data_IF_822566510028
#
_entry.id   IF_822566510028
#
_cell.length_a   1.000
_cell.length_b   1.000
_cell.length_c   1.000
_cell.angle_alpha   90.00
_cell.angle_beta   90.00
_cell.angle_gamma   90.00
#
_symmetry.space_group_name_H-M   'P 1'
#
loop_
_entity.id
_entity.type
_entity.pdbx_description
1 polymer ?
#
# COMPACT_ATOMS: atom_id res chain seq x y z
N UNK A 1 16.01 19.30 9.44
CA UNK A 1 16.41 19.86 8.03
C UNK A 1 16.12 18.95 7.33
N UNK A 2 16.42 17.90 7.09
CA UNK A 2 15.87 16.53 5.82
C UNK A 2 15.20 16.73 5.52
N UNK A 3 14.29 15.88 6.61
CA UNK A 3 12.42 15.91 6.37
C UNK A 3 12.06 16.75 5.68
N UNK A 4 11.94 18.47 5.82
CA UNK A 4 11.61 19.43 5.72
C UNK A 4 12.44 19.66 4.02
N UNK A 5 13.06 19.22 3.55
CA UNK A 5 13.58 19.54 2.30
C UNK A 5 12.95 18.05 1.41
N UNK A 6 12.99 17.14 2.07
CA UNK A 6 12.16 16.05 1.24
C UNK A 6 10.67 16.43 1.32
N UNK A 7 10.15 17.17 2.27
CA UNK A 7 9.11 17.22 1.80
C UNK A 7 8.92 18.57 0.55
N UNK A 8 9.42 19.57 1.06
CA UNK A 8 9.21 20.65 -0.29
C UNK A 8 10.11 19.73 -1.36
N UNK A 9 10.38 18.99 -1.74
CA UNK A 9 10.88 18.48 -2.85
C UNK A 9 9.18 17.25 -3.21
N UNK A 10 8.49 16.52 -2.52
CA UNK A 10 7.48 16.00 -2.31
C UNK A 10 6.61 17.03 -2.96
N UNK A 11 6.15 17.79 -2.31
CA UNK A 11 4.82 18.82 -2.43
C UNK A 11 5.40 19.36 -4.19
N UNK A 12 6.76 19.95 -4.41
CA UNK A 12 6.93 20.61 -5.47
C UNK A 12 6.89 19.57 -6.77
N UNK A 13 7.54 18.03 -6.18
CA UNK A 13 6.92 16.99 -7.39
C UNK A 13 5.52 16.79 -7.14
N UNK A 14 4.80 16.29 -7.09
CA UNK A 14 3.16 16.13 -6.66
C UNK A 14 2.96 17.46 -7.42
N UNK A 15 2.55 19.16 -6.57
CA UNK A 15 2.43 20.12 -7.56
C UNK A 15 2.29 19.82 -9.33
N UNK A 16 3.91 19.51 -9.47
CA UNK A 16 4.72 19.41 -11.25
C UNK A 16 3.48 18.03 -11.50
N UNK A 17 3.44 17.33 -10.97
CA UNK A 17 2.56 16.06 -11.62
C UNK A 17 1.27 16.31 -11.66
N UNK A 18 0.19 17.17 -10.61
CA UNK A 18 -0.82 17.79 -10.78
C UNK A 18 -1.20 19.23 -12.07
N UNK A 19 -0.05 20.08 -12.43
CA UNK A 19 -0.03 21.31 -13.59
C UNK A 19 0.08 19.86 -14.62
N UNK A 20 0.77 19.28 -14.54
CA UNK A 20 0.87 18.27 -15.99
C UNK A 20 0.03 17.52 -16.18
N UNK A 21 -0.94 17.23 -15.09
CA UNK A 21 -2.01 16.31 -15.47
C UNK A 21 -3.55 17.32 -15.61
N UNK A 22 -3.55 18.54 -15.63
CA UNK A 22 -4.22 19.61 -15.77
C UNK A 22 -4.30 20.12 -17.45
N UNK A 23 -2.71 19.14 -17.95
CA UNK A 23 -2.24 20.22 -19.16
C UNK A 23 -1.98 21.38 -19.24
N UNK A 24 -1.20 21.74 -17.99
CA UNK A 24 -0.52 22.84 -17.41
C UNK A 24 0.94 22.56 -17.60
N UNK A 25 1.92 23.48 -18.34
CA UNK A 25 3.10 23.27 -18.32
C UNK A 25 4.01 22.97 -19.65
N UNK A 26 5.05 22.11 -19.56
CA UNK A 26 5.86 21.65 -20.55
C UNK A 26 5.74 20.34 -20.32
N UNK A 27 6.48 19.73 -21.50
CA UNK A 27 5.87 18.22 -21.54
C UNK A 27 6.96 17.04 -21.07
N UNK A 28 7.34 18.36 -20.43
CA UNK A 28 8.97 17.29 -19.35
C UNK A 28 8.46 17.22 -17.76
N UNK A 29 7.20 18.43 -17.57
CA UNK A 29 7.11 18.51 -16.10
C UNK A 29 6.63 17.12 -15.43
N UNK A 30 5.91 16.35 -15.69
CA UNK A 30 5.61 15.23 -15.88
C UNK A 30 6.48 14.35 -15.21
N UNK A 31 7.83 13.94 -15.86
CA UNK A 31 8.95 13.03 -15.98
C UNK A 31 9.77 13.46 -14.57
N UNK A 32 9.82 15.16 -14.56
CA UNK A 32 10.33 15.33 -14.19
C UNK A 32 9.77 15.30 -12.16
N UNK A 33 8.48 15.74 -12.24
CA UNK A 33 7.86 15.84 -10.94
C UNK A 33 8.14 13.76 -10.69
N UNK A 34 7.82 13.11 -11.81
CA UNK A 34 7.52 11.67 -10.88
C UNK A 34 9.05 11.08 -10.41
N UNK A 35 10.16 11.31 -11.06
CA UNK A 35 11.64 11.60 -10.55
C UNK A 35 11.83 11.85 -9.20
N UNK A 36 11.41 13.06 -8.99
CA UNK A 36 11.15 14.04 -7.82
C UNK A 36 10.75 12.91 -6.48
N UNK A 37 9.32 12.69 -6.92
CA UNK A 37 8.63 11.77 -5.99
C UNK A 37 8.98 10.32 -5.40
N UNK A 38 9.46 9.90 -7.06
CA UNK A 38 10.17 8.51 -6.35
C UNK A 38 10.84 8.42 -5.87
N UNK A 39 12.29 9.61 -5.50
CA UNK A 39 13.57 9.97 -5.26
C UNK A 39 13.03 9.70 -3.77
N UNK A 40 12.36 10.78 -3.32
CA UNK A 40 12.12 10.91 -2.24
C UNK A 40 11.04 9.68 -1.51
N UNK A 41 10.28 9.12 -2.10
CA UNK A 41 9.39 7.80 -1.48
C UNK A 41 10.85 6.90 -1.35
N UNK A 42 11.72 6.61 -2.23
CA UNK A 42 13.06 5.57 -1.86
C UNK A 42 13.90 6.18 -0.85
N UNK A 43 14.20 7.54 -0.76
CA UNK A 43 14.99 7.75 0.27
C UNK A 43 14.47 7.67 1.45
N UNK A 44 12.93 7.94 1.86
CA UNK A 44 12.09 7.98 2.79
C UNK A 44 11.98 6.93 3.96
N UNK A 45 11.75 5.69 2.64
CA UNK A 45 12.31 4.28 3.24
C UNK A 45 13.31 3.90 3.40
N UNK A 46 14.25 4.41 2.59
CA UNK A 46 15.43 3.68 3.40
C UNK A 46 16.03 4.61 4.86
N UNK A 47 15.22 5.82 5.06
CA UNK A 47 15.54 6.34 6.04
C UNK A 47 15.12 5.60 7.04
N UNK A 48 13.37 5.52 7.24
CA UNK A 48 12.22 4.50 7.53
C UNK A 48 13.24 2.84 8.54
N UNK A 49 13.95 2.37 7.12
CA UNK A 49 13.81 0.83 7.75
C UNK A 49 15.37 0.89 8.11
N UNK A 50 16.65 1.96 8.37
CA UNK A 50 17.65 2.07 8.51
C UNK A 50 18.41 1.60 7.47
N UNK A 51 18.11 1.60 6.63
CA UNK A 51 19.01 1.63 5.17
C UNK A 51 19.97 2.80 5.09
N UNK A 52 20.81 3.05 3.54
CA UNK A 52 21.42 3.76 2.93
C UNK A 52 21.10 5.41 2.39
N UNK A 53 20.27 6.04 2.87
CA UNK A 53 19.37 6.89 2.35
C UNK A 53 19.83 7.78 1.14
N UNK A 54 21.27 8.25 1.17
CA UNK A 54 21.22 9.03 0.31
C UNK A 54 22.45 8.02 -0.96
N UNK A 55 22.28 6.61 -0.76
CA UNK A 55 23.15 5.48 -1.93
C UNK A 55 21.24 5.48 -2.36
N UNK A 56 20.52 4.81 -1.77
CA UNK A 56 18.91 4.89 -1.84
C UNK A 56 18.60 6.02 -3.39
N UNK A 57 19.08 7.13 -2.88
CA UNK A 57 18.31 8.75 -3.28
C UNK A 57 18.79 8.81 -4.69
N UNK A 58 20.20 8.61 -4.62
CA UNK A 58 21.10 8.80 -5.77
C UNK A 58 20.56 7.62 -7.07
N UNK A 59 20.34 6.59 -6.60
CA UNK A 59 19.96 5.44 -7.22
C UNK A 59 18.87 5.60 -7.98
N UNK A 60 17.61 5.83 -6.97
CA UNK A 60 16.40 6.42 -7.73
C UNK A 60 16.35 7.60 -8.54
N UNK A 61 16.99 8.39 -8.18
CA UNK A 61 17.23 9.77 -9.04
C UNK A 61 17.90 8.90 -10.16
N UNK A 62 19.06 8.21 -10.40
CA UNK A 62 19.96 7.99 -11.81
C UNK A 62 18.80 6.56 -12.65
N UNK A 63 17.64 5.77 -12.08
CA UNK A 63 17.23 5.13 -12.44
C UNK A 63 15.98 5.50 -13.09
N UNK A 64 15.28 6.62 -12.28
CA UNK A 64 13.99 7.95 -12.88
C UNK A 64 14.51 8.55 -13.67
N UNK A 65 15.67 9.66 -14.11
CA UNK A 65 16.33 10.62 -14.91
C UNK A 65 16.40 9.85 -16.03
N UNK A 66 17.19 8.47 -15.84
CA UNK A 66 17.41 7.59 -17.50
C UNK A 66 16.15 7.46 -17.77
N UNK A 67 15.29 6.88 -16.98
CA UNK A 67 14.17 6.15 -17.92
C UNK A 67 13.42 7.66 -18.69
N UNK A 68 13.31 8.91 -18.30
CA UNK A 68 12.69 10.22 -18.50
C UNK A 68 13.67 10.27 -19.88
N UNK A 69 15.17 10.65 -19.35
CA UNK A 69 15.84 10.78 -20.64
C UNK A 69 16.06 10.10 -21.60
N UNK A 70 16.40 8.55 -21.68
CA UNK A 70 16.64 7.80 -22.83
C UNK A 70 14.71 7.45 -23.29
N UNK A 71 13.87 7.30 -22.19
CA UNK A 71 12.63 7.46 -23.14
C UNK A 71 12.40 5.98 -23.95
N UNK A 72 12.68 4.87 -23.11
CA UNK A 72 12.45 3.51 -23.63
C UNK A 72 11.25 2.94 -22.81
N UNK A 73 10.23 2.19 -23.87
CA UNK A 73 8.91 1.63 -22.80
C UNK A 73 9.58 1.06 -21.89
N UNK A 74 10.72 0.05 -22.10
CA UNK A 74 11.03 -0.49 -20.92
C UNK A 74 11.79 -0.29 -19.88
N UNK A 75 12.51 0.93 -19.97
CA UNK A 75 13.08 1.52 -18.89
C UNK A 75 11.75 2.42 -17.57
N UNK A 76 10.60 3.15 -18.54
CA UNK A 76 9.77 4.37 -17.80
C UNK A 76 9.06 3.04 -17.50
N UNK A 77 8.82 1.74 -17.97
CA UNK A 77 8.19 0.86 -17.16
C UNK A 77 8.41 0.32 -15.67
N UNK A 78 10.17 0.00 -16.19
CA UNK A 78 10.77 -0.66 -14.77
C UNK A 78 10.90 0.40 -13.57
N UNK A 79 11.26 1.87 -14.30
CA UNK A 79 10.92 2.79 -13.23
C UNK A 79 9.86 3.03 -12.24
N UNK A 80 8.48 2.80 -13.19
CA UNK A 80 7.32 2.60 -12.60
C UNK A 80 7.01 1.83 -11.51
N UNK A 81 7.29 0.18 -12.14
CA UNK A 81 7.16 -0.82 -10.75
C UNK A 81 7.80 -0.29 -9.56
N UNK A 82 9.29 -0.17 -9.66
CA UNK A 82 10.48 0.67 -8.71
C UNK A 82 9.66 1.25 -7.62
N UNK A 83 9.06 2.42 -8.45
CA UNK A 83 8.20 3.63 -7.80
C UNK A 83 7.31 3.19 -6.78
N UNK A 84 6.31 2.34 -8.07
CA UNK A 84 4.85 1.32 -7.00
C UNK A 84 5.41 0.71 -5.57
N UNK A 85 6.70 0.26 -6.09
CA UNK A 85 7.06 -1.09 -5.12
C UNK A 85 7.90 -0.10 -4.02
N UNK A 86 8.46 0.55 -3.97
CA UNK A 86 9.16 1.72 -2.87
C UNK A 86 8.23 2.83 -2.30
N UNK A 87 7.12 3.25 -2.84
CA UNK A 87 5.78 3.86 -2.49
C UNK A 87 4.77 3.30 -1.36
N UNK A 88 4.20 2.11 -1.77
CA UNK A 88 3.71 1.17 -1.53
C UNK A 88 4.01 0.82 -0.53
N UNK A 89 5.74 -0.38 -0.47
CA UNK A 89 6.15 -0.48 0.74
C UNK A 89 6.45 0.99 2.36
N UNK A 90 6.76 2.06 1.05
CA UNK A 90 6.59 3.18 2.60
C UNK A 90 5.82 3.43 2.83
N UNK A 91 4.46 3.24 2.55
CA UNK A 91 3.00 3.45 2.93
C UNK A 91 2.89 2.61 4.61
N UNK A 92 3.29 0.77 4.10
CA UNK A 92 3.16 0.57 5.55
C UNK A 92 4.17 0.38 6.26
N UNK A 93 5.46 0.70 5.65
CA UNK A 93 6.66 1.18 6.91
C UNK A 93 6.07 2.40 8.08
N UNK A 94 5.22 3.15 7.43
CA UNK A 94 5.57 4.64 7.57
C UNK A 94 3.64 4.91 8.89
N UNK A 95 3.22 3.90 8.94
CA UNK A 95 2.40 3.55 9.66
C UNK A 95 2.84 3.54 11.05
N UNK A 96 2.26 3.94 12.21
CA UNK A 96 2.87 3.67 13.67
C UNK A 96 1.59 2.84 14.25
N UNK A 97 2.12 2.16 15.68
CA UNK A 97 0.85 1.82 16.65
C UNK A 97 -0.12 2.41 17.08
N UNK A 98 -1.17 1.78 17.10
CA UNK A 98 -2.08 2.00 17.45
C UNK A 98 -3.49 1.78 18.27
N UNK A 99 -3.02 2.22 19.33
CA UNK A 99 -3.72 1.71 20.83
C UNK A 99 -5.34 1.19 20.10
N UNK A 100 -5.97 2.85 19.93
CA UNK A 100 -7.28 2.60 19.57
C UNK A 100 -7.59 2.67 17.95
N UNK A 101 -8.84 1.77 17.90
CA UNK A 101 -9.77 1.57 16.10
C UNK A 101 -9.79 3.18 15.31
N UNK A 102 -9.54 3.92 15.91
CA UNK A 102 -9.84 5.21 15.30
C UNK A 102 -8.10 6.02 15.20
N UNK A 103 -7.12 5.71 15.65
CA UNK A 103 -6.30 5.83 15.33
C UNK A 103 -5.50 4.92 14.13
N UNK A 104 -6.19 3.09 14.43
CA UNK A 104 -5.75 2.88 13.18
C UNK A 104 -6.24 3.26 11.79
N UNK A 105 -7.49 3.47 11.90
CA UNK A 105 -8.27 4.39 10.81
C UNK A 105 -7.45 5.19 10.02
N UNK A 106 -7.02 6.02 10.86
CA UNK A 106 -6.29 7.14 10.43
C UNK A 106 -4.63 6.60 9.80
N UNK A 107 -3.74 5.56 10.58
CA UNK A 107 -2.81 5.49 9.86
C UNK A 107 -3.25 4.57 8.05
N UNK A 108 -4.44 4.05 8.40
CA UNK A 108 -4.41 3.58 7.15
C UNK A 108 -4.91 4.32 5.72
N UNK A 109 -5.58 5.80 6.50
CA UNK A 109 -6.19 6.98 5.58
C UNK A 109 -4.59 7.79 5.04
N UNK A 110 -3.62 7.70 6.22
CA UNK A 110 -2.16 8.43 5.53
C UNK A 110 -1.76 7.05 4.93
N UNK A 111 -1.77 5.91 4.92
CA UNK A 111 -1.08 4.76 3.81
C UNK A 111 -1.98 5.00 3.04
N UNK A 112 -2.82 5.36 2.90
CA UNK A 112 -4.29 5.63 1.39
C UNK A 112 -3.26 6.57 0.51
N UNK A 113 -3.38 8.00 0.87
CA UNK A 113 -2.82 8.95 0.59
C UNK A 113 -1.38 8.62 0.23
N UNK A 114 -0.37 8.06 1.01
CA UNK A 114 0.75 7.99 0.29
C UNK A 114 0.85 7.02 -1.20
N UNK A 115 -0.01 6.53 -0.81
CA UNK A 115 -0.59 5.51 -2.43
C UNK A 115 -0.56 6.08 -3.74
N UNK A 116 -1.98 6.71 -3.17
CA UNK A 116 -2.10 7.83 -4.23
C UNK A 116 -0.96 8.76 -4.60
N UNK A 117 -0.50 9.37 -3.85
CA UNK A 117 0.93 10.17 -4.33
C UNK A 117 1.80 8.90 -5.15
N UNK A 118 2.00 7.81 -4.63
CA UNK A 118 2.65 7.23 -5.56
C UNK A 118 2.24 6.51 -6.77
N UNK A 119 0.86 6.82 -6.83
CA UNK A 119 0.35 6.35 -8.37
C UNK A 119 0.03 7.48 -9.01
N UNK A 120 0.09 9.16 -8.61
CA UNK A 120 0.85 10.09 -9.98
C UNK A 120 2.17 9.45 -10.05
N UNK A 121 2.92 9.59 -9.64
CA UNK A 121 4.41 9.38 -9.97
C UNK A 121 4.64 7.94 -10.63
N UNK A 122 3.81 7.06 -11.00
CA UNK A 122 4.04 5.82 -11.37
C UNK A 122 3.07 6.24 -12.70
N UNK A 123 1.99 7.17 -12.67
CA UNK A 123 1.77 7.73 -14.59
C UNK A 123 2.53 9.08 -14.74
N UNK A 124 3.33 9.71 -14.40
CA UNK A 124 4.42 10.57 -14.90
C UNK A 124 5.03 9.97 -15.47
N UNK A 125 5.57 8.55 -15.25
CA UNK A 125 6.88 7.97 -16.17
C UNK A 125 5.85 7.50 -17.39
N UNK A 126 4.87 7.78 -17.59
CA UNK A 126 4.53 7.25 -18.92
C UNK A 126 4.57 5.80 -18.85
N UNK A 127 4.33 4.61 -17.96
CA UNK A 127 4.62 3.53 -18.27
C UNK A 127 3.74 2.75 -19.40
N UNK A 128 4.23 1.93 -20.32
CA UNK A 128 3.90 1.15 -21.17
C UNK A 128 3.22 -0.23 -20.54
N UNK A 129 1.64 -0.19 -19.96
CA UNK A 129 1.38 -1.54 -19.10
C UNK A 129 0.83 -2.56 -19.97
N UNK A 130 0.82 -3.69 -19.73
CA UNK A 130 0.50 -5.00 -19.83
C UNK A 130 0.27 -5.45 -18.20
N UNK A 131 -1.53 -4.14 -18.32
CA UNK A 131 -1.73 -4.18 -16.70
C UNK A 131 -1.78 -5.49 -16.09
N UNK A 132 -1.96 -6.85 -16.31
CA UNK A 132 -1.80 -8.33 -15.63
C UNK A 132 -0.28 -8.63 -15.05
N UNK A 133 0.62 -8.00 -15.78
CA UNK A 133 2.05 -8.54 -15.87
C UNK A 133 2.79 -7.04 -14.74
N UNK A 134 2.53 -5.73 -15.01
CA UNK A 134 2.68 -4.73 -13.90
C UNK A 134 1.44 -4.96 -12.42
N UNK A 135 0.80 -5.43 -12.41
CA UNK A 135 0.36 -5.62 -11.11
C UNK A 135 0.53 -6.80 -10.69
N UNK A 136 1.00 -8.03 -11.44
CA UNK A 136 1.72 -9.17 -10.27
C UNK A 136 3.17 -9.06 -10.17
N UNK A 137 4.33 -8.01 -10.95
CA UNK A 137 5.79 -7.82 -10.94
C UNK A 137 5.50 -7.00 -9.92
N UNK A 138 4.76 -5.72 -9.29
CA UNK A 138 4.86 -4.54 -8.75
C UNK A 138 4.11 -5.06 -7.20
N UNK A 139 3.35 -6.02 -6.95
CA UNK A 139 2.70 -6.77 -5.82
C UNK A 139 3.65 -7.75 -5.80
N UNK A 140 4.07 -8.50 -6.48
CA UNK A 140 5.45 -9.86 -5.90
C UNK A 140 6.65 -9.15 -5.34
N UNK A 141 6.90 -8.46 -6.26
CA UNK A 141 8.32 -7.16 -6.12
C UNK A 141 8.10 -6.62 -4.20
N UNK A 142 6.65 -6.36 -4.36
CA UNK A 142 6.55 -5.82 -2.96
C UNK A 142 6.43 -6.55 -1.68
N UNK A 143 5.88 -7.63 -1.77
CA UNK A 143 5.78 -8.96 -0.82
C UNK A 143 7.26 -8.88 -0.44
N UNK A 144 7.82 -9.64 -1.79
CA UNK A 144 9.35 -9.85 -1.06
C UNK A 144 10.59 -8.73 -0.17
N UNK A 145 9.94 -7.61 -0.93
CA UNK A 145 10.58 -6.25 0.36
C UNK A 145 10.20 -6.06 0.71
N UNK A 146 8.74 -6.06 1.72
CA UNK A 146 8.20 -6.06 2.23
C UNK A 146 8.24 -7.06 3.68
N UNK A 147 8.37 -8.09 3.60
CA UNK A 147 8.61 -9.64 3.97
C UNK A 147 10.02 -9.58 4.45
N UNK A 148 10.91 -9.21 3.41
CA UNK A 148 12.51 -8.83 3.82
C UNK A 148 12.94 -7.84 5.12
N UNK A 149 12.01 -6.94 5.00
CA UNK A 149 12.76 -5.66 5.97
C UNK A 149 11.89 -6.03 7.02
N UNK A 150 10.34 -6.62 6.98
CA UNK A 150 9.70 -7.00 8.82
C UNK A 150 10.54 -8.32 8.66
N UNK A 151 10.87 -9.48 8.13
CA UNK A 151 12.14 -10.46 8.91
C UNK A 151 13.35 -9.41 9.52
N UNK A 152 14.14 -8.62 8.75
CA UNK A 152 14.96 -7.69 9.37
C UNK A 152 14.44 -7.31 10.90
N UNK A 153 13.34 -6.00 11.14
CA UNK A 153 12.83 -5.57 11.90
C UNK A 153 12.24 -6.62 13.13
N UNK A 154 11.75 -8.06 12.72
CA UNK A 154 10.62 -8.20 13.70
C UNK A 154 11.40 -9.39 14.29
N UNK A 155 12.74 -9.14 14.59
CA UNK A 155 13.46 -10.54 15.33
C UNK A 155 13.14 -11.57 14.78
N UNK A 156 13.35 -11.70 13.68
CA UNK A 156 12.94 -12.82 12.45
C UNK A 156 12.53 -14.01 12.69
N UNK A 157 11.82 -15.58 12.60
CA UNK A 157 10.78 -15.78 12.35
C UNK A 157 10.76 -16.44 13.56
N UNK A 158 12.20 -16.58 15.03
CA UNK A 158 11.90 -16.71 16.17
C UNK A 158 10.47 -15.56 17.19
N UNK A 159 10.88 -14.16 16.72
CA UNK A 159 9.36 -13.15 17.24
C UNK A 159 8.06 -13.83 16.62
N UNK A 160 7.88 -14.70 15.93
CA UNK A 160 6.44 -15.08 15.15
C UNK A 160 6.17 -16.25 16.38
N UNK A 161 5.54 -15.84 17.33
CA UNK A 161 4.61 -16.79 18.51
C UNK A 161 4.04 -17.21 17.94
N UNK A 162 3.16 -18.39 18.10
CA UNK A 162 2.16 -19.16 17.47
C UNK A 162 0.75 -18.27 16.78
N UNK A 163 0.23 -17.20 17.36
CA UNK A 163 -0.55 -16.20 16.56
C UNK A 163 0.19 -15.40 15.82
N UNK A 164 1.07 -14.97 15.48
CA UNK A 164 1.87 -14.36 14.67
C UNK A 164 1.75 -15.06 13.19
N UNK A 165 2.09 -16.68 13.89
CA UNK A 165 1.94 -17.31 12.66
C UNK A 165 0.81 -18.09 11.64
N UNK A 166 -0.29 -18.11 12.65
CA UNK A 166 -1.82 -18.12 12.13
C UNK A 166 -1.94 -16.93 11.61
N UNK A 167 -1.56 -15.47 11.75
CA UNK A 167 -1.95 -14.43 11.30
C UNK A 167 -1.26 -14.79 9.92
N UNK A 168 -0.15 -15.12 9.91
CA UNK A 168 1.17 -15.34 8.48
C UNK A 168 0.35 -16.20 7.76
N UNK A 169 0.06 -17.46 8.11
CA UNK A 169 -0.71 -18.56 7.34
C UNK A 169 -2.08 -18.13 6.78
N UNK A 170 -3.04 -17.57 7.76
CA UNK A 170 -4.36 -17.04 7.41
C UNK A 170 -4.06 -15.84 6.10
N UNK A 171 -2.91 -14.86 6.77
CA UNK A 171 -2.99 -13.60 5.01
C UNK A 171 -2.38 -15.05 4.00
N UNK A 172 -1.56 -14.97 4.03
CA UNK A 172 -1.27 -16.18 2.72
C UNK A 172 -2.23 -16.97 1.86
N UNK A 173 -2.83 -17.67 2.70
CA UNK A 173 -3.84 -18.35 2.24
C UNK A 173 -5.21 -17.10 1.37
N UNK A 174 -5.36 -16.18 2.54
CA UNK A 174 -6.32 -15.16 2.01
C UNK A 174 -6.08 -14.72 0.49
N UNK A 175 -4.44 -14.38 0.50
CA UNK A 175 -3.97 -13.96 0.02
C UNK A 175 -4.13 -14.75 -2.40
N UNK A 176 -3.41 -15.94 -1.54
CA UNK A 176 -3.94 -17.06 -2.82
C UNK A 176 -4.85 -17.22 -3.20
N UNK A 177 -6.33 -17.09 -2.38
CA UNK A 177 -7.37 -16.99 -3.01
C UNK A 177 -8.12 -16.44 -3.42
N UNK A 178 -7.73 -15.09 -3.39
CA UNK A 178 -7.93 -14.25 -3.77
C UNK A 178 -7.56 -13.49 -5.12
N UNK A 179 -5.94 -13.95 -5.00
CA UNK A 179 -5.51 -14.14 -6.30
C UNK A 179 -6.01 -15.35 -7.50
N UNK A 180 -5.89 -16.75 -7.13
CA UNK A 180 -6.64 -17.87 -7.82
C UNK A 180 -7.45 -17.60 -8.48
N UNK A 181 -8.51 -17.01 -7.59
CA UNK A 181 -9.92 -16.32 -7.86
C UNK A 181 -10.07 -14.88 -8.99
N UNK A 182 -9.32 -13.82 -9.09
CA UNK A 182 -9.09 -13.09 -9.93
C UNK A 182 -8.71 -13.87 -11.15
N UNK A 183 -7.56 -14.69 -11.14
CA UNK A 183 -6.91 -15.46 -12.24
C UNK A 183 -7.90 -16.49 -12.80
N UNK A 184 -8.78 -17.37 -12.25
CA UNK A 184 -10.12 -18.13 -12.57
C UNK A 184 -11.10 -17.00 -13.51
N UNK A 185 -11.40 -16.05 -12.99
CA UNK A 185 -12.48 -15.03 -13.66
C UNK A 185 -11.94 -14.19 -14.63
N UNK A 186 -10.13 -14.12 -14.92
CA UNK A 186 -9.74 -13.68 -16.02
C UNK A 186 -9.63 -15.02 -17.04
N UNK A 187 -9.44 -16.12 -16.93
CA UNK A 187 -8.92 -17.24 -17.83
C UNK A 187 -10.14 -18.07 -18.49
N UNK A 188 -10.91 -17.92 -17.06
CA UNK A 188 -11.81 -19.26 -17.75
C UNK A 188 -13.56 -18.69 -17.46
N UNK A 189 -13.67 -17.54 -17.85
CA UNK A 189 -15.45 -16.62 -17.75
C UNK A 189 -16.34 -17.36 -18.04
N UNK A 190 -16.25 -18.39 -18.64
CA UNK A 190 -17.46 -19.25 -19.30
C UNK A 190 -18.52 -20.03 -18.27
N UNK A 191 -18.44 -20.04 -16.98
CA UNK A 191 -19.13 -20.53 -15.69
C UNK A 191 -20.14 -19.66 -15.42
N UNK A 192 -21.67 -20.77 -15.44
CA UNK A 192 -22.39 -19.51 -14.55
C UNK A 192 -22.27 -18.69 -13.75
N UNK A 193 -21.80 -19.52 -12.56
CA UNK A 193 -21.42 -18.30 -11.43
C UNK A 193 -20.16 -17.52 -11.58
N UNK A 194 -19.70 -17.10 -12.79
CA UNK A 194 -18.69 -16.34 -12.77
C UNK A 194 -19.46 -15.24 -13.85
N UNK A 195 -20.33 -15.59 -14.77
CA UNK A 195 -21.41 -14.62 -15.28
C UNK A 195 -22.05 -13.62 -14.08
N UNK A 196 -22.79 -14.54 -13.48
CA UNK A 196 -23.30 -13.89 -12.24
C UNK A 196 -22.53 -12.88 -11.90
N UNK A 197 -21.07 -12.78 -11.28
CA UNK A 197 -20.14 -12.10 -10.65
C UNK A 197 -19.88 -11.01 -11.46
N UNK A 198 -19.46 -11.25 -12.76
CA UNK A 198 -19.40 -10.12 -13.60
C UNK A 198 -20.50 -9.39 -14.01
N UNK A 199 -21.75 -9.86 -14.37
CA UNK A 199 -23.33 -9.33 -14.13
C UNK A 199 -23.21 -8.01 -12.99
N UNK A 200 -22.65 -8.43 -12.05
CA UNK A 200 -22.75 -7.86 -10.56
C UNK A 200 -21.91 -6.58 -10.41
N UNK A 201 -20.58 -6.92 -11.33
CA UNK A 201 -19.71 -6.22 -10.85
C UNK A 201 -20.06 -4.82 -11.89
N UNK A 202 -20.35 -5.30 -13.72
CA UNK A 202 -20.91 -4.39 -14.34
C UNK A 202 -21.90 -3.55 -14.06
N UNK A 203 -23.22 -4.21 -13.58
CA UNK A 203 -24.46 -3.46 -12.64
C UNK A 203 -23.48 -2.56 -11.83
N UNK A 204 -23.12 -2.86 -10.72
CA UNK A 204 -22.75 -1.65 -9.81
C UNK A 204 -21.76 -1.16 -10.71
N UNK A 205 -20.68 -1.12 -11.59
CA UNK A 205 -19.61 -0.18 -12.21
C UNK A 205 -20.92 0.95 -12.54
N UNK A 206 -21.56 0.56 -13.54
CA UNK A 206 -22.71 1.42 -14.60
C UNK A 206 -23.61 2.13 -13.23
N UNK A 207 -23.92 1.68 -12.01
CA UNK A 207 -24.81 2.50 -11.21
C UNK A 207 -24.04 3.39 -10.40
N UNK A 208 -22.73 3.20 -9.83
CA UNK A 208 -21.90 4.06 -8.94
C UNK A 208 -20.63 4.36 -9.48
N UNK A 209 -20.06 4.15 -10.40
CA UNK A 209 -19.24 4.61 -11.40
C UNK A 209 -17.98 3.42 -10.97
N UNK A 210 -17.66 2.94 -9.82
CA UNK A 210 -16.61 1.94 -9.90
C UNK A 210 -16.81 0.93 -8.93
N UNK A 211 -16.45 -0.65 -9.27
CA UNK A 211 -16.47 -1.12 -8.31
C UNK A 211 -14.88 -1.80 -7.45
N UNK A 212 -14.98 -1.61 -5.74
CA UNK A 212 -14.23 -1.70 -5.11
C UNK A 212 -12.85 -2.92 -4.84
N UNK A 213 -12.15 -2.94 -4.82
CA UNK A 213 -10.90 -3.90 -5.34
C UNK A 213 -11.24 -5.16 -4.35
N UNK A 214 -11.30 -6.18 -4.69
CA UNK A 214 -11.49 -7.19 -3.54
C UNK A 214 -10.21 -7.45 -2.73
N UNK A 215 -8.62 -7.44 -3.15
CA UNK A 215 -7.69 -7.56 -2.67
C UNK A 215 -7.46 -6.67 -1.52
N UNK A 216 -7.77 -5.75 -2.08
CA UNK A 216 -7.46 -4.50 -0.43
C UNK A 216 -8.59 -4.44 0.18
N UNK A 217 -10.24 -4.49 0.07
CA UNK A 217 -10.50 -4.90 1.03
C UNK A 217 -11.11 -6.21 2.02
N UNK A 218 -10.25 -7.36 1.36
CA UNK A 218 -10.49 -8.25 1.69
C UNK A 218 -9.00 -8.67 2.44
N UNK A 219 -8.65 -8.19 2.68
CA UNK A 219 -6.72 -8.73 2.95
C UNK A 219 -5.89 -7.36 3.17
N UNK A 220 -6.20 -6.46 2.12
CA UNK A 220 -4.74 -5.06 2.52
C UNK A 220 -5.50 -4.24 3.60
N UNK A 221 -6.83 -3.84 3.05
CA UNK A 221 -7.18 -2.56 4.48
C UNK A 221 -7.20 -3.46 5.94
N UNK A 222 -7.79 -4.39 5.95
CA UNK A 222 -8.18 -5.38 7.29
C UNK A 222 -6.49 -5.66 8.04
N UNK A 223 -5.42 -5.97 7.16
CA UNK A 223 -3.92 -6.44 7.71
C UNK A 223 -3.53 -4.79 8.28
N UNK A 224 -3.47 -3.51 7.42
CA UNK A 224 -3.57 -2.57 7.97
C UNK A 224 -3.82 -2.18 9.44
N UNK A 225 -5.22 -2.43 9.49
CA UNK A 225 -6.05 -2.02 11.06
C UNK A 225 -5.60 -2.93 11.64
N UNK A 226 -5.82 -4.16 11.44
CA UNK A 226 -5.20 -5.12 12.85
C UNK A 226 -3.74 -5.35 13.27
N UNK A 227 -2.89 -4.97 11.79
CA UNK A 227 -1.91 -4.98 12.24
C UNK A 227 -0.85 -3.80 13.43
N UNK A 228 -1.62 -2.37 12.53
CA UNK A 228 -1.34 -1.17 13.29
C UNK A 228 -1.40 -1.46 14.91
N UNK A 229 -3.31 -1.90 15.18
CA UNK A 229 -3.08 -2.37 16.10
C UNK A 229 -2.69 -3.45 17.23
N UNK A 230 -2.27 -4.60 16.57
CA UNK A 230 -1.33 -5.22 17.19
C UNK A 230 -0.03 -5.15 17.52
N UNK A 231 0.75 -4.04 16.56
CA UNK A 231 1.80 -3.00 16.95
C UNK A 231 1.80 -2.35 18.13
N UNK A 232 0.95 -1.95 18.81
CA UNK A 232 0.64 -1.49 19.82
C UNK A 232 0.97 -1.92 21.35
N UNK A 233 0.77 -3.34 20.51
CA UNK A 233 0.75 -4.39 21.97
C UNK A 233 1.80 -5.71 21.82
N UNK A 234 2.58 -5.55 20.91
CA UNK A 234 3.11 -6.77 20.09
C UNK A 234 4.06 -6.90 19.23
N UNK A 235 5.26 -7.48 18.90
CA UNK A 235 6.30 -6.80 18.03
C UNK A 235 5.56 -7.88 16.47
N UNK A 236 4.71 -9.36 16.70
CA UNK A 236 4.30 -9.95 15.81
C UNK A 236 3.39 -9.38 14.82
N UNK A 237 2.84 -7.87 15.18
CA UNK A 237 2.14 -6.87 14.34
C UNK A 237 2.35 -6.62 13.12
N UNK A 238 3.70 -6.37 12.76
CA UNK A 238 4.56 -5.89 11.90
C UNK A 238 4.16 -7.33 10.65
N UNK A 239 4.32 -8.57 11.15
CA UNK A 239 3.92 -9.42 10.11
C UNK A 239 2.36 -9.40 9.59
N UNK A 240 1.70 -9.37 10.39
CA UNK A 240 -0.01 -8.52 9.23
C UNK A 240 0.36 -7.45 9.38
N UNK A 241 0.77 -6.36 9.29
CA UNK A 241 1.26 -5.08 8.89
C UNK A 241 1.84 -4.96 7.36
N UNK A 242 2.69 -6.70 7.34
CA UNK A 242 3.22 -6.96 6.12
C UNK A 242 2.47 -7.36 4.99
N UNK A 243 1.57 -7.65 4.94
CA UNK A 243 0.33 -7.90 4.53
C UNK A 243 -0.72 -6.78 3.68
N UNK A 244 -0.04 -5.40 4.41
CA UNK A 244 -0.90 -4.23 3.76
C UNK A 244 -0.35 -3.32 2.70
N UNK A 245 1.10 -3.91 2.34
CA UNK A 245 1.43 -4.07 1.42
C UNK A 245 0.48 -4.49 0.09
N UNK A 246 -1.01 -5.09 0.27
CA UNK A 246 -1.67 -6.01 -0.43
C UNK A 246 -2.50 -4.81 -0.96
N UNK A 247 -2.81 -3.98 0.50
CA UNK A 247 -3.70 -2.05 0.09
C UNK A 247 -3.06 -1.39 -0.75
N UNK A 248 -1.64 -0.73 -0.05
CA UNK A 248 -1.04 -0.30 -0.33
C UNK A 248 -0.26 0.04 -2.43
N UNK A 249 0.04 -1.15 -2.73
CA UNK A 249 0.11 -1.55 -4.25
C UNK A 249 -1.30 -0.71 -4.80
N UNK A 250 -2.10 -2.08 -4.40
CA UNK A 250 -2.42 -1.66 -5.64
C UNK A 250 -3.47 -0.83 -5.76
N UNK A 251 -3.40 0.13 -4.93
CA UNK A 251 -3.52 1.72 -4.65
C UNK A 251 -2.94 2.72 -5.90
N UNK A 252 -1.75 2.47 -5.79
CA UNK A 252 -0.71 2.87 -6.29
C UNK A 252 -1.25 2.54 -7.76
N UNK A 253 -1.51 1.52 -7.92
CA UNK A 253 -1.11 0.90 -9.22
C UNK A 253 -2.92 1.49 -10.04
N UNK A 254 -3.87 2.15 -9.32
CA UNK A 254 -5.32 2.19 -9.50
C UNK A 254 -5.51 3.48 -10.66
N UNK A 255 -4.52 4.44 -10.56
CA UNK A 255 -4.05 5.11 -11.85
C UNK A 255 -3.63 5.09 -13.40
N UNK A 256 -3.39 3.29 -13.41
CA UNK A 256 -2.25 2.96 -14.52
C UNK A 256 -3.15 2.15 -15.37
N UNK A 257 -4.30 2.12 -14.96
CA UNK A 257 -5.54 1.63 -16.07
C UNK A 257 -6.01 2.29 -17.12
N UNK A 258 -5.33 1.95 -18.57
CA UNK A 258 -5.68 2.72 -19.33
C UNK A 258 -6.89 3.05 -20.14
N UNK A 259 -7.77 2.18 -19.52
CA UNK A 259 -9.24 2.27 -20.13
C UNK A 259 -9.98 3.15 -19.03
N UNK A 260 -9.19 2.89 -17.87
CA UNK A 260 -10.22 3.86 -16.45
C UNK A 260 -10.23 5.40 -16.27
N UNK A 261 -11.03 6.07 -15.82
CA UNK A 261 -10.97 7.46 -15.65
C UNK A 261 -10.72 7.71 -14.69
N UNK A 262 -9.67 9.28 -13.98
CA UNK A 262 -9.23 9.09 -12.90
C UNK A 262 -10.00 9.64 -11.76
N UNK A 263 -11.39 9.83 -11.93
CA UNK A 263 -12.32 9.90 -11.33
C UNK A 263 -12.74 8.24 -11.08
N UNK A 264 -12.97 7.27 -11.63
CA UNK A 264 -12.95 6.03 -11.47
C UNK A 264 -11.97 5.07 -10.66
N UNK A 265 -10.95 5.44 -10.69
CA UNK A 265 -9.51 5.00 -9.93
C UNK A 265 -9.61 5.37 -8.62
N UNK A 266 -10.15 6.93 -7.97
CA UNK A 266 -10.71 7.85 -7.23
C UNK A 266 -11.65 6.82 -6.54
N UNK A 267 -12.55 6.76 -6.81
CA UNK A 267 -14.16 6.31 -6.36
C UNK A 267 -13.72 5.00 -5.72
N UNK A 268 -12.98 4.14 -7.28
CA UNK A 268 -12.32 2.29 -6.96
C UNK A 268 -11.87 2.70 -5.04
N UNK A 269 -11.08 3.30 -5.06
CA UNK A 269 -10.04 3.46 -3.66
C UNK A 269 -10.96 3.96 -2.62
N UNK A 270 -12.09 4.79 -2.79
CA UNK A 270 -12.87 4.96 -1.77
C UNK A 270 -13.79 4.00 -1.20
N UNK A 271 -14.59 3.30 -2.47
CA UNK A 271 -15.21 1.92 -2.28
C UNK A 271 -14.19 0.87 -1.44
N UNK A 272 -13.55 0.99 -1.75
CA UNK A 272 -12.57 -0.09 -1.02
C UNK A 272 -11.83 -0.36 0.16
N UNK A 273 -11.64 1.10 0.44
CA UNK A 273 -11.59 1.72 2.01
C UNK A 273 -12.70 1.23 2.84
N UNK A 274 -14.14 2.01 2.47
CA UNK A 274 -14.98 1.49 3.62
C UNK A 274 -15.10 0.12 4.37
N UNK A 275 -15.70 -0.54 3.60
CA UNK A 275 -15.82 -1.78 3.40
C UNK A 275 -14.42 -2.78 4.48
N UNK A 276 -13.23 -2.10 3.57
CA UNK A 276 -12.44 -3.22 4.32
C UNK A 276 -11.59 -2.45 5.65
N UNK A 277 -12.42 -1.07 5.74
CA UNK A 277 -11.82 -0.84 7.17
C UNK A 277 -13.62 -1.24 8.19
N UNK A 278 -14.53 -1.75 8.01
CA UNK A 278 -15.46 -2.60 8.40
C UNK A 278 -14.97 -4.13 8.99
N UNK A 279 -14.25 -4.54 7.53
CA UNK A 279 -13.68 -5.82 7.73
C UNK A 279 -12.61 -5.67 9.04
N UNK A 280 -11.69 -4.78 8.80
CA UNK A 280 -10.62 -4.68 9.72
C UNK A 280 -11.39 -4.12 11.49
N UNK A 281 -12.47 -3.89 11.37
CA UNK A 281 -13.31 -3.60 12.56
C UNK A 281 -13.68 -4.39 13.26
N UNK A 282 -14.21 -5.45 12.72
CA UNK A 282 -14.33 -7.35 12.57
C UNK A 282 -13.47 -7.90 13.27
N UNK A 283 -12.32 -7.42 12.53
CA UNK A 283 -11.21 -8.89 13.06
C UNK A 283 -10.62 -8.14 14.05
N UNK A 284 -10.46 -6.79 14.82
CA UNK A 284 -9.66 -6.60 15.97
C UNK A 284 -10.79 -6.93 17.29
N UNK A 285 -12.29 -6.49 16.71
CA UNK A 285 -13.34 -7.13 17.34
C UNK A 285 -13.33 -8.81 17.97
N UNK A 286 -13.16 -9.38 17.17
CA UNK A 286 -12.93 -10.68 17.24
C UNK A 286 -11.74 -11.51 17.97
N UNK A 287 -10.47 -11.02 17.91
CA UNK A 287 -9.28 -11.02 18.45
C UNK A 287 -9.13 -10.60 19.69
N UNK A 288 -10.24 -9.03 20.13
CA UNK A 288 -10.15 -8.76 21.99
C UNK A 288 -11.30 -9.79 21.95
N UNK A 289 -11.80 -10.21 21.32
CA UNK A 289 -13.23 -11.05 22.32
C UNK A 289 -12.77 -12.56 22.43
N UNK A 290 -11.59 -12.59 22.03
CA UNK A 290 -10.69 -14.04 22.02
C UNK A 290 -10.05 -14.13 23.06
N UNK A 291 -9.32 -12.92 23.35
CA UNK A 291 -8.10 -12.74 23.60
C UNK A 291 -8.15 -11.55 24.98
N UNK A 292 -8.80 -10.67 24.81
CA UNK A 292 -8.64 -9.59 25.78
C UNK A 292 -9.48 -9.46 26.67
N UNK A 293 -9.04 -9.00 28.29
CA UNK A 293 -10.02 -9.13 29.29
C UNK A 293 -11.37 -8.73 29.17
N UNK A 294 -12.07 -9.71 30.05
CA UNK A 294 -13.21 -9.12 30.04
C UNK A 294 -14.22 -7.71 31.06
N UNK A 295 -15.13 -7.40 30.25
CA UNK A 295 -15.39 -5.58 30.86
C UNK A 295 -14.58 -4.70 30.66
N UNK A 296 -15.63 -3.38 30.52
CA UNK A 296 -15.05 -1.93 30.18
C UNK A 296 -13.98 -1.61 30.80
N UNK A 297 -13.67 -2.11 31.93
CA UNK A 297 -12.91 -1.38 32.56
C UNK A 297 -11.32 -2.09 32.64
N UNK A 298 -11.62 -3.19 32.31
CA UNK A 298 -10.59 -4.29 31.77
C UNK A 298 -9.52 -3.65 30.54
N UNK A 299 -10.81 -3.51 29.77
CA UNK A 299 -10.44 -2.77 28.19
C UNK A 299 -9.64 -1.57 28.42
N UNK A 300 -10.34 -0.85 29.20
CA UNK A 300 -9.76 0.49 29.29
C UNK A 300 -8.34 0.44 29.92
N UNK A 301 -7.71 -0.55 31.22
CA UNK A 301 -6.44 -0.66 31.48
C UNK A 301 -5.90 -1.34 30.39
N UNK A 302 -6.30 -2.28 29.65
CA UNK A 302 -5.26 -2.93 28.60
C UNK A 302 -5.25 -1.96 27.25
N UNK A 303 -5.68 -1.09 27.35
CA UNK A 303 -5.82 0.41 26.30
C UNK A 303 -5.03 1.11 27.05
N UNK A 304 -4.50 1.83 28.49
CA UNK A 304 -3.69 2.63 28.87
C UNK A 304 -2.44 1.87 28.59
N UNK A 305 -2.13 0.21 29.01
CA UNK A 305 -0.94 -0.54 29.01
C UNK A 305 -0.75 -0.76 27.49
N UNK A 306 -1.46 -0.23 26.56
CA UNK A 306 -1.15 -0.58 25.12
C UNK A 306 -0.04 0.39 24.49
N UNK A 307 1.06 0.68 25.46
CA UNK A 307 2.08 1.41 24.96
C UNK A 307 3.30 0.79 24.82
N UNK A 308 3.56 -0.01 23.65
CA UNK A 308 4.37 -0.36 23.27
C UNK A 308 5.59 0.80 22.41
N UNK A 309 6.34 1.34 22.94
CA UNK A 309 7.04 2.61 21.99
C UNK A 309 7.97 1.88 21.03
N UNK A 310 7.27 2.55 20.04
CA UNK A 310 7.94 2.08 18.24
C UNK A 310 8.53 3.70 18.49
N UNK A 311 9.54 4.11 17.38
CA UNK A 311 10.00 5.56 16.54
C UNK A 311 8.76 5.90 16.28
N UNK A 312 8.88 7.35 16.42
CA UNK A 312 7.93 8.31 15.70
C UNK A 312 8.09 7.81 14.16
N UNK A 313 7.36 8.57 13.38
CA UNK A 313 6.95 8.47 11.76
C UNK A 313 8.39 8.46 11.31
N UNK A 314 8.83 9.72 11.46
CA UNK A 314 10.11 10.80 10.95
C UNK A 314 11.44 9.69 11.27
N UNK A 315 11.21 8.88 12.43
CA UNK A 315 13.08 8.20 13.10
C UNK A 315 12.91 7.09 12.57
N UNK A 316 13.95 6.73 12.45
CA UNK A 316 14.18 5.09 12.02
C UNK A 316 13.99 4.02 12.97
N UNK A 317 13.09 3.05 12.23
CA UNK A 317 12.57 1.64 13.16
C UNK A 317 13.59 0.64 13.46
#
# INVERSE_FOLDING_TARGET
MLWLTAAVVLVAGVAALVAAALGVGPSWLDGVGAVAVATVLAWALAVRTGGRPWVTAVLALAIGSSAVVVDTPMLRTGAAVLTVVTGGVLAVMLTVPAATYLRACREVLIATVLSGITALAAVGLEPTVTVPRFDYASLLLGLVLVFGLVYRLGAGLHGLGRRGLVAVLVGAVLLVLTLAYAELLRRYGAGSVVQSVLEFVDWTTERIGAFPRPLVVLLGIPALVWGTHMRARRRQGWWVCAFGVTATIPLAQGLLDPDGSFLEAGLQAAYSLVPGLLLGYLVVRTDLALTGPRGRRGRRAEEAEAHRPEPSRLAEL
#
